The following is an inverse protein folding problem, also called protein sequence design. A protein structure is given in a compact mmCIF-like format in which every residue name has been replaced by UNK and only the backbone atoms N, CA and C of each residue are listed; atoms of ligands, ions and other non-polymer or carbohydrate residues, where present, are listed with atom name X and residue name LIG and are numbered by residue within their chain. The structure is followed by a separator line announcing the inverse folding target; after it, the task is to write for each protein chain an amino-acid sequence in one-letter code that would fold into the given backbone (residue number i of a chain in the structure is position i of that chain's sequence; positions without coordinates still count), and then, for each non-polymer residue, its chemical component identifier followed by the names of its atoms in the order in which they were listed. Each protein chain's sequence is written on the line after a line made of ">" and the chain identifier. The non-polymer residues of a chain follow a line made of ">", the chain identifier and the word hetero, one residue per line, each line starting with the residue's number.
data_IF_140187606362
#
_entry.id   IF_140187606362
#
_cell.length_a   1.000
_cell.length_b   1.000
_cell.length_c   1.000
_cell.angle_alpha   90.00
_cell.angle_beta   90.00
_cell.angle_gamma   90.00
#
_symmetry.space_group_name_H-M   'P 1'
#
loop_
_entity.id
_entity.type
_entity.pdbx_description
1 polymer ?
#
# COMPACT_ATOMS: atom_id res chain seq x y z
N UNK A 1 0.12 -5.99 -40.56
CA UNK A 1 0.19 -7.17 -39.78
C UNK A 1 1.57 -7.26 -39.45
N UNK A 2 2.10 -7.65 -38.51
CA UNK A 2 1.62 -7.98 -37.05
C UNK A 2 1.92 -7.72 -35.87
N UNK A 3 1.64 -6.46 -34.67
CA UNK A 3 1.01 -7.43 -33.48
C UNK A 3 1.75 -7.75 -32.76
N UNK A 4 1.70 -7.07 -31.73
CA UNK A 4 1.92 -6.71 -29.78
C UNK A 4 2.96 -7.63 -29.42
N UNK A 5 4.02 -7.13 -29.11
CA UNK A 5 4.92 -6.98 -28.10
C UNK A 5 4.27 -8.04 -26.61
N UNK A 6 4.40 -9.34 -26.62
CA UNK A 6 4.03 -9.93 -25.35
C UNK A 6 3.75 -9.36 -24.15
N UNK A 7 2.72 -8.80 -23.67
CA UNK A 7 2.55 -8.41 -22.25
C UNK A 7 2.64 -9.49 -20.72
N UNK A 8 3.32 -10.31 -21.29
CA UNK A 8 3.09 -11.70 -20.33
C UNK A 8 4.02 -11.85 -18.78
N UNK A 9 3.75 -10.53 -18.08
CA UNK A 9 4.22 -10.65 -16.62
C UNK A 9 3.31 -10.94 -16.26
N UNK A 10 2.54 -11.60 -16.12
CA UNK A 10 1.59 -12.84 -15.69
C UNK A 10 1.56 -12.68 -14.02
N UNK A 11 0.82 -11.85 -13.24
CA UNK A 11 1.01 -11.23 -12.02
C UNK A 11 0.54 -12.70 -11.31
N UNK A 12 1.36 -13.32 -10.79
CA UNK A 12 1.46 -14.30 -9.90
C UNK A 12 0.24 -13.94 -8.71
N UNK A 13 -0.36 -14.62 -8.75
CA UNK A 13 -2.05 -14.19 -7.55
C UNK A 13 -1.18 -14.77 -6.55
N UNK A 14 -0.18 -13.98 -5.79
CA UNK A 14 -0.09 -15.08 -4.29
C UNK A 14 -1.36 -14.90 -3.44
N UNK A 15 -1.77 -16.01 -3.34
CA UNK A 15 -3.08 -16.58 -2.44
C UNK A 15 -2.19 -16.43 -1.08
N UNK A 16 -2.45 -15.29 0.02
CA UNK A 16 -2.05 -15.36 1.34
C UNK A 16 -2.88 -16.48 2.11
N UNK A 17 -2.01 -17.12 3.01
CA UNK A 17 -2.49 -17.99 3.86
C UNK A 17 -3.58 -17.59 4.71
N UNK A 18 -4.54 -18.20 5.35
CA UNK A 18 -6.08 -17.62 6.22
C UNK A 18 -4.97 -17.33 7.07
N UNK A 19 -4.25 -18.09 7.67
CA UNK A 19 -3.64 -17.60 9.16
C UNK A 19 -2.87 -16.36 8.82
N UNK A 20 -2.34 -16.30 7.88
CA UNK A 20 -1.88 -14.47 8.05
C UNK A 20 -2.52 -12.90 8.16
N UNK A 21 -4.06 -13.94 7.29
CA UNK A 21 -5.14 -12.37 7.78
C UNK A 21 -5.26 -12.97 9.56
N UNK A 22 -5.46 -13.52 10.28
CA UNK A 22 -5.86 -14.11 11.55
C UNK A 22 -4.41 -13.48 12.31
N UNK A 23 -3.46 -13.34 12.05
CA UNK A 23 -1.97 -13.01 12.06
C UNK A 23 -2.04 -10.79 12.75
N UNK A 24 -2.56 -10.48 11.24
CA UNK A 24 -3.08 -9.12 10.73
C UNK A 24 -3.60 -8.49 12.12
N UNK A 25 -4.85 -9.15 12.46
CA UNK A 25 -5.79 -8.61 13.15
C UNK A 25 -5.62 -8.62 14.86
N UNK A 26 -4.20 -9.15 15.28
CA UNK A 26 -3.54 -9.21 16.77
C UNK A 26 -3.19 -7.90 16.89
N UNK A 27 -2.61 -6.68 15.55
CA UNK A 27 -1.48 -5.73 15.98
C UNK A 27 -2.01 -4.56 14.94
N UNK A 28 -2.81 -4.75 14.18
CA UNK A 28 -2.51 -3.57 13.18
C UNK A 28 -3.45 -2.49 13.95
N UNK A 29 -2.61 -1.25 13.91
CA UNK A 29 -2.90 -0.16 14.01
C UNK A 29 -3.65 0.78 12.45
N UNK A 30 -4.84 1.33 12.67
CA UNK A 30 -5.43 2.05 11.68
C UNK A 30 -5.03 3.31 11.98
N UNK A 31 -4.80 3.93 10.83
CA UNK A 31 -3.87 5.46 10.87
C UNK A 31 -5.40 6.24 9.86
N UNK A 32 -5.57 7.59 10.40
CA UNK A 32 -6.59 8.20 9.09
C UNK A 32 -5.43 8.60 7.99
N UNK A 33 -5.60 9.14 6.64
CA UNK A 33 -4.74 9.64 5.53
C UNK A 33 -4.23 10.62 5.85
N UNK A 34 -5.10 11.76 6.22
CA UNK A 34 -4.50 12.81 7.05
C UNK A 34 -3.34 13.63 7.74
N UNK A 35 -3.26 11.92 8.84
CA UNK A 35 -2.00 11.80 9.74
C UNK A 35 -0.86 11.49 8.95
N UNK A 36 -0.96 10.83 8.20
CA UNK A 36 0.08 10.20 7.14
C UNK A 36 0.59 11.37 6.16
N UNK A 37 -0.39 12.36 5.62
CA UNK A 37 0.16 13.23 5.00
C UNK A 37 0.66 14.39 5.53
N UNK A 38 0.22 14.58 6.82
CA UNK A 38 1.13 15.60 7.92
C UNK A 38 2.40 14.67 8.33
N UNK A 39 2.67 13.64 8.50
CA UNK A 39 3.60 12.82 9.39
C UNK A 39 4.94 12.56 8.08
N UNK A 40 4.67 12.71 6.44
CA UNK A 40 5.51 12.79 5.51
C UNK A 40 4.99 14.00 4.79
N UNK A 41 4.84 15.45 5.53
CA UNK A 41 5.26 16.91 4.82
C UNK A 41 4.25 16.82 3.16
N UNK A 42 2.99 16.03 3.18
CA UNK A 42 1.99 15.98 2.32
C UNK A 42 2.82 15.02 1.32
N UNK A 43 3.59 13.87 1.48
CA UNK A 43 4.26 13.12 0.43
C UNK A 43 5.22 14.18 -0.33
N UNK A 44 6.15 14.85 0.40
CA UNK A 44 6.84 15.50 -0.07
C UNK A 44 8.20 14.90 -0.88
N UNK A 45 9.19 15.36 -1.93
CA UNK A 45 10.29 15.06 -2.17
C UNK A 45 11.22 14.94 -1.48
N UNK A 46 11.07 15.83 -0.50
CA UNK A 46 12.42 16.05 1.12
C UNK A 46 12.08 14.98 1.58
N UNK A 47 11.24 14.33 1.73
CA UNK A 47 10.87 13.07 2.93
C UNK A 47 11.02 11.47 1.61
N UNK A 48 11.30 11.78 0.54
CA UNK A 48 11.28 10.84 -0.48
C UNK A 48 12.36 9.67 -0.43
N UNK A 49 12.74 8.53 0.07
CA UNK A 49 13.53 8.18 0.27
C UNK A 49 13.82 6.77 -1.04
N UNK A 50 12.77 6.32 -1.56
CA UNK A 50 13.14 5.95 -2.84
C UNK A 50 11.63 4.96 -3.32
N UNK A 51 11.31 4.84 -4.83
CA UNK A 51 10.29 4.28 -5.46
C UNK A 51 8.94 5.11 -5.38
N UNK A 52 8.34 4.30 -3.77
CA UNK A 52 6.92 5.17 -3.60
C UNK A 52 6.88 5.36 -2.03
N UNK A 53 7.77 5.14 -1.22
CA UNK A 53 8.86 5.30 0.30
C UNK A 53 9.06 6.33 0.61
N UNK A 54 8.46 6.74 1.44
CA UNK A 54 8.75 8.17 1.95
C UNK A 54 8.81 8.03 3.83
N UNK A 55 9.77 9.04 4.04
CA UNK A 55 10.18 9.04 5.30
C UNK A 55 8.91 9.83 6.58
N UNK A 56 8.46 9.03 7.45
CA UNK A 56 7.18 9.82 8.27
C UNK A 56 7.35 10.00 9.56
N UNK A 57 7.13 11.11 10.73
CA UNK A 57 6.71 11.13 11.80
C UNK A 57 6.00 11.73 12.09
N UNK A 58 5.31 10.38 13.33
CA UNK A 58 3.81 10.25 13.58
C UNK A 58 4.49 9.78 14.87
N UNK A 59 3.78 10.86 16.06
CA UNK A 59 4.24 10.89 17.38
C UNK A 59 5.41 10.69 18.20
N UNK A 60 6.41 11.22 17.35
CA UNK A 60 7.89 11.55 17.83
C UNK A 60 8.40 9.91 17.08
N UNK A 61 7.78 9.13 16.69
CA UNK A 61 8.77 7.73 15.88
C UNK A 61 8.61 7.81 14.89
N UNK A 62 9.66 7.75 14.09
CA UNK A 62 10.30 7.51 12.56
C UNK A 62 9.53 6.46 11.68
N UNK A 63 9.13 6.26 11.10
CA UNK A 63 8.45 5.72 10.13
C UNK A 63 8.59 5.31 8.63
N UNK A 64 8.80 4.48 8.01
CA UNK A 64 8.46 4.02 6.50
C UNK A 64 6.56 4.35 6.01
N UNK A 65 6.50 5.29 5.31
CA UNK A 65 5.60 5.34 4.65
C UNK A 65 5.33 4.79 3.10
N UNK A 66 4.51 3.75 2.88
CA UNK A 66 4.33 3.69 1.53
C UNK A 66 3.10 3.87 0.78
N UNK A 67 3.27 4.73 -0.58
CA UNK A 67 2.41 4.93 -0.99
C UNK A 67 2.12 4.05 -2.02
N UNK A 68 1.01 3.07 -2.32
CA UNK A 68 0.49 2.28 -2.97
C UNK A 68 0.25 3.40 -3.77
N UNK A 69 0.00 2.32 -5.82
CA UNK A 69 -0.59 3.06 -6.96
C UNK A 69 -1.95 2.60 -6.46
N UNK A 70 -2.86 3.65 -7.28
CA UNK A 70 -4.51 3.79 -6.93
C UNK A 70 -5.49 2.61 -8.04
N UNK A 71 -4.45 1.53 -8.02
CA UNK A 71 -4.74 0.44 -9.46
C UNK A 71 -6.07 -0.49 -8.65
N UNK A 72 -7.05 0.47 -8.10
CA UNK A 72 -7.95 -0.01 -7.30
C UNK A 72 -9.21 -1.08 -8.02
N UNK A 73 -8.72 -1.67 -9.10
CA UNK A 73 -9.77 -2.60 -10.08
C UNK A 73 -9.90 -3.67 -9.07
N UNK A 74 -10.10 -3.96 -7.87
CA UNK A 74 -9.91 -5.26 -7.37
C UNK A 74 -10.41 -5.28 -6.15
N UNK A 75 -11.09 -4.02 -5.57
CA UNK A 75 -11.49 -3.92 -4.18
C UNK A 75 -12.32 -3.39 -3.77
N UNK A 76 -13.62 -4.09 -4.19
CA UNK A 76 -15.08 -4.14 -4.25
C UNK A 76 -15.42 -5.34 -3.98
N UNK A 77 -15.86 -5.86 -2.76
CA UNK A 77 -17.18 -6.21 -2.43
C UNK A 77 -17.17 -7.02 -0.91
N UNK A 78 -17.12 -6.63 0.45
CA UNK A 78 -17.92 -6.63 1.49
C UNK A 78 -19.21 -6.87 1.07
N UNK A 79 -20.12 -7.38 0.68
CA UNK A 79 -21.23 -7.57 0.86
C UNK A 79 -21.67 -8.12 2.06
N UNK A 80 -22.10 -7.79 3.30
CA UNK A 80 -23.09 -8.13 3.98
C UNK A 80 -24.08 -9.44 3.98
N UNK A 81 -23.88 -10.87 3.98
CA UNK A 81 -25.31 -10.94 4.36
C UNK A 81 -25.59 -11.32 5.18
#
# INVERSE_FOLDING_TARGET
>A
MEAVRNDQLGRKKWELPQDFLVSIDQSLKVYDYEELEVATENFSHRCKMGASVYRGVLNGELLAVKQMSKDVDKEKNQKAD
#
